data_IF_829818177324
#
_entry.id   IF_829818177324
#
_cell.length_a   1.000
_cell.length_b   1.000
_cell.length_c   1.000
_cell.angle_alpha   90.00
_cell.angle_beta   90.00
_cell.angle_gamma   90.00
#
_symmetry.space_group_name_H-M   'P 1'
#
loop_
_entity.id
_entity.type
_entity.pdbx_description
1 polymer ?
#
# COMPACT_ATOMS: atom_id res chain seq x y z
N UNK A 1 -30.08 10.35 -1.35
CA UNK A 1 -28.58 10.97 -1.72
C UNK A 1 -27.66 10.91 -0.03
N UNK A 2 -27.04 9.35 -0.61
CA UNK A 2 -25.87 9.22 0.50
C UNK A 2 -24.65 10.17 0.68
N UNK A 3 -24.88 11.18 0.94
CA UNK A 3 -23.58 11.81 1.59
C UNK A 3 -22.73 11.16 2.59
N UNK A 4 -21.34 10.03 2.01
CA UNK A 4 -20.51 9.48 3.04
C UNK A 4 -19.18 11.27 3.41
N UNK A 5 -20.04 12.14 4.40
CA UNK A 5 -18.99 12.73 4.93
C UNK A 5 -17.97 11.84 6.30
N UNK A 6 -17.20 11.68 5.47
CA UNK A 6 -15.52 11.32 6.73
C UNK A 6 -15.85 12.41 7.45
N UNK A 7 -16.18 12.39 8.59
CA UNK A 7 -16.10 12.45 9.77
C UNK A 7 -14.89 13.04 10.51
N UNK A 8 -14.70 14.76 10.66
CA UNK A 8 -13.48 14.75 11.11
C UNK A 8 -13.38 14.50 12.92
N UNK A 9 -11.87 14.33 13.41
CA UNK A 9 -11.66 13.45 14.39
C UNK A 9 -10.10 13.43 14.72
N UNK A 10 -9.09 14.01 13.98
CA UNK A 10 -7.94 13.41 14.70
C UNK A 10 -6.76 14.61 14.75
N UNK A 11 -6.53 15.89 15.68
CA UNK A 11 -5.38 16.61 15.88
C UNK A 11 -4.28 16.22 16.01
N UNK A 12 -4.17 15.17 15.78
CA UNK A 12 -2.66 13.95 16.07
C UNK A 12 -1.71 13.64 15.00
N UNK A 13 -0.86 13.88 14.53
CA UNK A 13 0.32 14.33 13.74
C UNK A 13 -0.17 13.18 12.61
N UNK A 14 -0.64 14.50 11.10
CA UNK A 14 -0.47 13.87 10.21
C UNK A 14 0.99 13.74 9.34
N UNK A 15 1.51 12.58 10.24
CA UNK A 15 2.74 11.48 9.64
C UNK A 15 1.74 10.58 8.82
N UNK A 16 2.16 11.20 7.48
CA UNK A 16 1.50 10.48 6.10
C UNK A 16 2.16 8.70 6.20
N UNK A 17 1.21 7.69 6.10
CA UNK A 17 1.61 6.64 5.72
C UNK A 17 2.85 6.18 5.26
N UNK A 18 3.44 7.31 4.35
CA UNK A 18 4.36 7.05 3.62
C UNK A 18 5.63 7.36 4.34
N UNK A 19 5.81 8.69 5.44
CA UNK A 19 6.35 9.03 6.33
C UNK A 19 7.01 7.33 7.68
N UNK A 20 6.21 7.28 7.34
CA UNK A 20 6.27 5.73 8.61
C UNK A 20 6.59 4.41 7.60
N UNK A 21 6.33 4.55 6.44
CA UNK A 21 7.26 3.62 5.04
C UNK A 21 8.43 3.91 4.34
N UNK A 22 8.80 5.20 4.91
CA UNK A 22 10.21 5.79 4.23
C UNK A 22 11.14 4.66 4.28
N UNK A 23 11.49 3.87 5.22
CA UNK A 23 12.79 3.09 5.60
C UNK A 23 12.51 1.43 4.98
N UNK A 24 11.34 1.47 4.46
CA UNK A 24 10.73 0.00 3.72
C UNK A 24 11.12 0.49 2.22
N UNK A 25 11.96 -0.56 1.68
CA UNK A 25 12.41 -0.66 0.07
C UNK A 25 10.72 -0.98 -1.12
N UNK A 26 9.65 -1.73 0.02
CA UNK A 26 8.77 -2.38 -0.25
C UNK A 26 7.95 -2.11 0.17
N UNK A 27 6.66 -2.17 -0.07
CA UNK A 27 5.10 -2.30 0.29
C UNK A 27 4.93 -3.56 -0.54
N UNK A 28 4.21 -4.71 -0.15
CA UNK A 28 3.20 -6.19 -0.59
C UNK A 28 1.88 -5.60 0.18
N UNK A 29 1.22 -5.93 -0.69
CA UNK A 29 -0.59 -5.91 -0.23
C UNK A 29 -1.50 -6.66 -0.82
N UNK A 30 -2.71 -6.86 -0.56
CA UNK A 30 -3.85 -7.22 -1.34
C UNK A 30 -4.60 -6.75 -2.15
N UNK A 31 -4.55 -4.78 -1.61
CA UNK A 31 -5.46 -4.06 -2.25
C UNK A 31 -4.58 -3.15 -1.68
N UNK A 32 -5.10 -1.86 -2.57
CA UNK A 32 -4.66 -0.41 -2.64
C UNK A 32 -4.79 0.80 -2.89
N UNK A 33 -5.62 1.56 -2.19
CA UNK A 33 -6.20 3.08 -2.30
C UNK A 33 -5.27 3.85 -3.37
N UNK A 34 -5.59 4.15 -4.77
CA UNK A 34 -4.98 5.12 -5.55
C UNK A 34 -3.51 6.13 -5.10
N UNK A 35 -4.65 6.51 -4.44
CA UNK A 35 -4.06 8.24 -3.37
C UNK A 35 -2.58 7.40 -2.64
N UNK A 36 -2.92 6.57 -1.96
CA UNK A 36 -1.42 6.03 -1.06
C UNK A 36 -0.60 5.12 -1.90
N UNK A 37 -0.87 4.52 -3.25
CA UNK A 37 0.28 4.27 -4.00
C UNK A 37 1.14 5.25 -4.86
N UNK A 38 0.05 6.53 -5.01
CA UNK A 38 0.99 7.71 -5.58
C UNK A 38 1.99 8.49 -5.04
N UNK A 39 1.21 8.68 -3.62
CA UNK A 39 2.26 8.90 -2.20
C UNK A 39 3.07 8.61 -2.37
N UNK A 40 3.30 6.97 -2.22
CA UNK A 40 4.44 6.21 -1.90
C UNK A 40 5.41 5.66 -2.66
N UNK A 41 4.65 5.89 -4.50
CA UNK A 41 5.78 5.69 -5.81
C UNK A 41 6.52 7.11 -5.78
N UNK A 42 5.82 8.37 -5.30
CA UNK A 42 6.75 9.66 -4.87
C UNK A 42 7.59 9.24 -4.70
N UNK A 43 7.52 8.68 -2.88
CA UNK A 43 9.02 9.10 -2.38
C UNK A 43 9.85 7.76 -2.71
N UNK A 44 9.41 7.19 -3.61
CA UNK A 44 10.70 6.06 -4.11
C UNK A 44 10.68 4.87 -3.50
N UNK A 45 9.44 3.92 -2.92
CA UNK A 45 8.85 2.98 -2.28
C UNK A 45 7.93 2.55 -3.29
N UNK A 46 8.84 1.17 -3.53
CA UNK A 46 8.36 0.13 -4.40
C UNK A 46 7.04 -0.63 -3.52
N UNK A 47 5.75 -0.52 -4.40
CA UNK A 47 5.08 -1.35 -4.23
C UNK A 47 4.40 -2.73 -5.25
N UNK A 48 3.30 -3.81 -4.41
CA UNK A 48 3.84 -4.71 -5.31
C UNK A 48 1.90 -5.01 -4.37
N UNK A 49 1.26 -4.93 -5.54
CA UNK A 49 -0.38 -5.63 -5.44
C UNK A 49 -0.40 -7.06 -5.48
N UNK A 50 -0.64 -7.84 -4.57
CA UNK A 50 -0.82 -9.57 -4.89
C UNK A 50 -2.41 -10.20 -4.38
N UNK A 51 -2.33 -11.24 -4.83
CA UNK A 51 -3.53 -11.77 -4.55
C UNK A 51 -3.37 -12.75 -3.09
N UNK A 52 -2.13 -13.08 -2.87
CA UNK A 52 -1.38 -13.93 -2.12
C UNK A 52 -1.76 -13.36 -0.52
N UNK A 53 -2.72 -14.67 0.05
CA UNK A 53 -3.34 -14.15 1.01
C UNK A 53 -2.42 -14.52 2.28
N UNK A 54 -1.31 -15.80 2.01
CA UNK A 54 -0.35 -15.82 3.42
C UNK A 54 1.31 -14.99 3.38
N UNK A 55 1.25 -14.22 4.58
CA UNK A 55 2.48 -12.92 4.34
C UNK A 55 3.69 -14.13 4.16
N UNK A 56 3.79 -14.89 4.83
CA UNK A 56 5.31 -15.82 4.29
C UNK A 56 5.03 -16.29 2.89
N UNK A 57 4.56 -16.90 2.33
CA UNK A 57 4.05 -17.16 0.95
C UNK A 57 3.95 -15.93 0.15
N UNK A 58 3.64 -14.59 0.59
CA UNK A 58 4.18 -13.41 -0.37
C UNK A 58 5.19 -12.89 -0.07
N UNK A 59 5.88 -12.84 0.76
CA UNK A 59 7.47 -12.62 1.16
C UNK A 59 8.73 -13.62 0.60
N UNK A 60 8.33 -14.98 0.35
CA UNK A 60 8.72 -15.91 -0.48
C UNK A 60 9.05 -15.71 -1.80
N UNK A 61 8.14 -15.72 -2.21
CA UNK A 61 7.63 -15.59 -3.69
C UNK A 61 8.23 -14.18 -4.48
N UNK A 62 8.15 -12.98 -3.25
CA UNK A 62 9.29 -11.77 -3.46
C UNK A 62 10.14 -11.99 -3.77
N UNK A 63 11.12 -12.70 -2.51
CA UNK A 63 12.56 -13.20 -2.35
C UNK A 63 12.73 -13.98 -3.97
N UNK A 64 11.76 -14.68 -4.59
CA UNK A 64 12.05 -15.33 -5.06
C UNK A 64 12.14 -14.78 -6.92
N UNK A 65 11.49 -13.42 -6.66
CA UNK A 65 10.77 -13.09 -7.70
C UNK A 65 9.90 -13.37 -8.76
N UNK A 66 9.25 -14.12 -7.95
CA UNK A 66 7.73 -15.15 -8.55
C UNK A 66 6.52 -14.05 -8.50
N UNK A 67 6.61 -13.09 -7.36
CA UNK A 67 5.69 -12.50 -6.87
C UNK A 67 4.59 -11.95 -7.98
N UNK A 68 3.72 -11.68 -8.90
CA UNK A 68 3.36 -11.45 -9.13
C UNK A 68 2.22 -9.57 -9.21
N UNK A 69 2.95 -8.43 -9.25
CA UNK A 69 2.20 -7.20 -8.97
C UNK A 69 0.92 -7.18 -10.35
N UNK A 70 -0.16 -6.77 -9.45
CA UNK A 70 -1.46 -6.93 -9.54
C UNK A 70 -2.09 -5.49 -9.61
N UNK A 71 -1.68 -4.45 -10.55
CA UNK A 71 -1.99 -2.99 -10.20
C UNK A 71 -3.06 -2.71 -10.85
N UNK A 72 -3.31 -3.62 -12.07
CA UNK A 72 -5.21 -3.83 -11.76
C UNK A 72 -6.14 -3.55 -11.18
N UNK A 73 -5.97 -3.87 -9.73
CA UNK A 73 -6.78 -4.61 -8.12
C UNK A 73 -6.38 -2.77 -7.94
N UNK A 74 -5.67 -1.62 -8.13
CA UNK A 74 -5.75 -0.77 -7.40
C UNK A 74 -7.10 0.31 -7.43
N UNK A 75 -7.74 0.40 -6.40
CA UNK A 75 -8.94 1.16 -6.07
C UNK A 75 -9.25 2.73 -6.13
#
# INVERSE_FOLDING_TARGET
PGDHHHGAGDSHHHRSVAEGLKDCQVVISQGMGRKAWEDLRAQGIEMIVTDENQVETAVQKYLAGELTDRVERLH
#
